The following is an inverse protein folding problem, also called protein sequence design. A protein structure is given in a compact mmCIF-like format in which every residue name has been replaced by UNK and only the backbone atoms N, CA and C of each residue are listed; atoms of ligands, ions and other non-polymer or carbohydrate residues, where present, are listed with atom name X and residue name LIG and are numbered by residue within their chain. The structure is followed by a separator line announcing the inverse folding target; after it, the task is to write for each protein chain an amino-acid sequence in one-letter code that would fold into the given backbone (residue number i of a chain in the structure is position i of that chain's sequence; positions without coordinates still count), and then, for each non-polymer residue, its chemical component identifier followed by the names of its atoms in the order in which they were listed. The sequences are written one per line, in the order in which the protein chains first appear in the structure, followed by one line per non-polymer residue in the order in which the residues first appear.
data_IF_188198023466
#
_entry.id   IF_188198023466
#
_cell.length_a   1.000
_cell.length_b   1.000
_cell.length_c   1.000
_cell.angle_alpha   90.00
_cell.angle_beta   90.00
_cell.angle_gamma   90.00
#
_symmetry.space_group_name_H-M   'P 1'
#
loop_
_entity.id
_entity.type
_entity.pdbx_description
1 polymer ?
#
# COMPACT_ATOMS: atom_id res chain seq x y z
N UNK A 1 13.00 26.91 -10.22
CA UNK A 1 12.85 26.76 -8.54
C UNK A 1 11.33 27.60 -8.40
N UNK A 2 10.60 28.49 -8.44
CA UNK A 2 9.70 28.54 -8.46
C UNK A 2 7.93 28.13 -8.59
N UNK A 3 7.92 27.57 -9.71
CA UNK A 3 6.77 26.24 -9.67
C UNK A 3 7.08 25.51 -9.10
N UNK A 4 7.70 24.49 -8.45
CA UNK A 4 7.77 23.27 -6.95
C UNK A 4 7.37 23.89 -6.04
N UNK A 5 7.43 25.09 -5.86
CA UNK A 5 7.30 25.60 -4.35
C UNK A 5 5.33 25.79 -4.48
N UNK A 6 5.10 26.40 -5.18
CA UNK A 6 3.99 27.02 -5.66
C UNK A 6 3.14 25.48 -6.14
N UNK A 7 3.50 24.66 -6.40
CA UNK A 7 2.92 23.18 -6.84
C UNK A 7 3.02 22.22 -5.24
N UNK A 8 3.37 22.39 -4.59
CA UNK A 8 3.34 22.01 -3.33
C UNK A 8 2.82 22.71 -2.70
N UNK A 9 2.28 23.91 -2.23
CA UNK A 9 1.35 24.87 -1.57
C UNK A 9 -0.21 24.23 -2.28
N UNK A 10 -0.38 24.42 -3.25
CA UNK A 10 -1.84 24.17 -4.09
C UNK A 10 -2.39 22.52 -3.68
N UNK A 11 -1.18 21.59 -3.34
CA UNK A 11 -1.42 20.49 -3.60
C UNK A 11 -1.73 20.09 -1.84
N UNK A 12 -1.08 21.02 -1.01
CA UNK A 12 -1.42 20.79 0.54
C UNK A 12 -2.79 21.32 1.09
N UNK A 13 -3.32 22.36 0.25
CA UNK A 13 -4.10 23.39 0.29
C UNK A 13 -5.35 22.57 -0.03
N UNK A 14 -4.99 22.10 -1.52
CA UNK A 14 -6.37 21.02 -2.25
C UNK A 14 -6.26 19.82 -0.68
N UNK A 15 -5.37 19.14 -0.97
CA UNK A 15 -5.40 18.49 0.70
C UNK A 15 -6.42 18.62 1.97
N UNK A 16 -5.59 19.46 2.35
CA UNK A 16 -6.68 19.94 3.29
C UNK A 16 -8.18 20.31 3.05
N UNK A 17 -8.80 20.80 2.23
CA UNK A 17 -9.93 21.26 1.21
C UNK A 17 -10.69 19.97 1.62
N UNK A 18 -10.03 19.17 1.13
CA UNK A 18 -10.78 17.24 0.06
C UNK A 18 -10.92 16.74 1.77
N UNK A 19 -9.80 16.87 2.82
CA UNK A 19 -10.59 16.67 3.95
C UNK A 19 -11.38 17.29 4.80
N UNK A 20 -11.10 18.43 4.75
CA UNK A 20 -12.57 19.44 5.41
C UNK A 20 -13.83 18.66 5.03
N UNK A 21 -13.92 18.51 3.28
CA UNK A 21 -14.94 18.33 2.63
C UNK A 21 -15.56 16.66 2.75
N UNK A 22 -14.38 15.76 3.43
CA UNK A 22 -14.76 14.45 3.18
C UNK A 22 -15.34 14.28 5.00
N UNK A 23 -15.19 14.81 5.55
CA UNK A 23 -15.36 14.83 7.09
C UNK A 23 -16.94 16.00 6.85
N UNK A 24 -17.35 16.78 6.47
CA UNK A 24 -18.12 17.84 6.24
C UNK A 24 -19.38 16.80 5.53
N UNK A 25 -19.01 15.85 4.61
CA UNK A 25 -20.24 14.70 4.05
C UNK A 25 -20.36 13.68 5.17
N UNK A 26 -19.53 13.58 5.71
CA UNK A 26 -19.53 12.11 7.07
C UNK A 26 -20.50 12.65 7.37
N UNK A 27 -19.77 13.84 8.13
CA UNK A 27 -21.10 14.27 8.92
C UNK A 27 -22.15 14.19 8.19
N UNK A 28 -22.71 15.10 7.52
CA UNK A 28 -24.05 15.23 6.92
C UNK A 28 -24.75 13.92 6.64
N UNK A 29 -23.99 12.28 5.98
CA UNK A 29 -24.64 11.22 6.18
C UNK A 29 -24.73 10.51 7.32
N UNK A 30 -23.88 10.80 8.68
CA UNK A 30 -24.47 10.67 10.17
C UNK A 30 -25.03 10.83 10.32
N UNK A 31 -25.83 12.28 10.59
CA UNK A 31 -26.48 12.95 11.31
C UNK A 31 -28.01 13.61 9.99
N UNK A 32 -28.08 12.18 8.95
CA UNK A 32 -29.06 12.57 8.09
C UNK A 32 -30.67 12.20 8.38
N UNK A 33 -31.36 13.02 8.52
CA UNK A 33 -32.81 12.60 8.72
C UNK A 33 -33.68 12.82 7.48
N UNK A 34 -34.68 12.06 7.56
CA UNK A 34 -35.07 11.73 6.28
C UNK A 34 -36.38 12.98 6.20
N UNK A 35 -36.68 13.73 7.40
CA UNK A 35 -37.95 14.47 7.55
C UNK A 35 -37.30 16.16 7.26
N UNK A 36 -35.54 16.38 6.45
CA UNK A 36 -34.88 17.88 6.73
C UNK A 36 -35.40 18.20 5.19
N UNK A 37 -35.68 19.26 5.25
CA UNK A 37 -35.74 20.30 3.88
C UNK A 37 -34.29 20.41 3.18
N UNK A 38 -34.65 19.38 2.16
CA UNK A 38 -33.39 19.58 1.13
C UNK A 38 -34.09 20.23 0.11
N UNK A 39 -33.21 21.29 -0.11
CA UNK A 39 -33.31 22.44 -1.31
C UNK A 39 -34.03 21.84 -2.40
N UNK A 40 -33.57 21.18 -2.60
CA UNK A 40 -34.52 20.44 -4.37
C UNK A 40 -35.69 19.63 -3.90
N UNK A 41 -35.76 18.92 -3.09
CA UNK A 41 -36.94 17.47 -2.61
C UNK A 41 -37.80 17.72 -1.97
N UNK A 42 -37.48 19.34 -1.46
CA UNK A 42 -39.22 19.37 -0.09
C UNK A 42 -39.15 21.33 -0.53
N UNK A 43 -40.30 21.40 -0.69
CA UNK A 43 -40.79 22.55 -0.66
C UNK A 43 -41.09 23.11 0.35
N UNK A 44 -40.16 24.22 0.62
CA UNK A 44 -40.36 25.10 1.42
C UNK A 44 -40.77 24.83 2.95
N UNK A 45 -40.19 24.18 3.81
CA UNK A 45 -40.17 24.69 5.09
C UNK A 45 -38.89 26.11 5.52
N UNK A 46 -39.18 26.76 6.29
CA UNK A 46 -37.93 28.07 6.99
C UNK A 46 -37.77 27.59 8.21
N UNK A 47 -37.56 26.17 8.77
CA UNK A 47 -37.23 25.75 9.45
C UNK A 47 -35.79 25.34 9.42
N UNK A 48 -34.99 25.58 10.33
CA UNK A 48 -33.22 24.99 9.84
C UNK A 48 -33.19 23.33 9.87
N UNK A 49 -32.56 22.99 9.07
CA UNK A 49 -32.27 21.83 9.12
C UNK A 49 -31.39 20.98 10.31
N UNK A 50 -31.90 20.06 10.77
CA UNK A 50 -31.29 18.99 11.71
C UNK A 50 -29.86 18.62 11.49
N UNK A 51 -29.93 18.46 10.30
CA UNK A 51 -28.26 18.00 10.20
C UNK A 51 -27.40 19.11 10.25
N UNK A 52 -26.00 18.78 10.58
CA UNK A 52 -25.26 19.74 11.30
C UNK A 52 -24.30 20.10 10.41
N UNK A 53 -24.38 19.48 8.99
CA UNK A 53 -23.82 20.48 8.19
C UNK A 53 -24.65 21.49 7.02
N UNK A 54 -25.87 21.77 8.03
CA UNK A 54 -26.14 22.67 7.54
C UNK A 54 -27.48 22.23 6.13
N UNK A 55 -28.16 23.27 5.36
CA UNK A 55 -29.07 22.80 4.51
C UNK A 55 -28.03 21.98 3.33
N UNK A 56 -26.71 22.34 2.47
CA UNK A 56 -25.74 21.80 1.69
C UNK A 56 -25.86 20.37 2.36
N UNK A 57 -25.85 19.88 3.48
CA UNK A 57 -25.31 18.67 4.25
C UNK A 57 -26.83 17.81 3.80
N UNK A 58 -27.77 18.37 4.20
CA UNK A 58 -29.24 17.86 4.20
C UNK A 58 -29.16 17.31 2.74
N UNK A 59 -29.29 18.13 1.82
CA UNK A 59 -29.25 17.44 0.62
C UNK A 59 -28.21 16.80 0.08
N UNK A 60 -26.51 17.22 0.20
CA UNK A 60 -25.78 16.12 -0.05
C UNK A 60 -26.00 14.35 0.04
N UNK A 61 -26.41 14.31 1.82
CA UNK A 61 -26.86 13.08 2.28
C UNK A 61 -27.83 12.64 1.90
N UNK A 62 -29.06 13.68 2.06
CA UNK A 62 -30.48 13.13 0.92
C UNK A 62 -30.11 12.12 -0.59
N UNK A 63 -28.99 13.19 -1.54
CA UNK A 63 -29.07 12.43 -3.08
C UNK A 63 -28.49 11.54 -2.89
N UNK A 64 -26.98 11.88 -1.61
CA UNK A 64 -26.34 10.19 -1.66
C UNK A 64 -26.62 8.98 -1.51
N UNK A 65 -27.23 9.25 -0.37
CA UNK A 65 -28.66 8.27 0.38
C UNK A 65 -29.35 7.26 -0.88
N UNK A 66 -29.91 8.60 -1.64
CA UNK A 66 -31.03 8.10 -2.63
C UNK A 66 -30.56 7.83 -3.79
N UNK A 67 -29.18 7.76 -4.14
CA UNK A 67 -28.35 7.37 -5.39
C UNK A 67 -28.31 5.96 -5.20
N UNK A 68 -27.25 5.93 -4.15
CA UNK A 68 -26.11 4.55 -4.01
C UNK A 68 -26.62 3.83 -2.40
N UNK A 69 -27.30 4.37 -1.73
CA UNK A 69 -27.75 3.67 -0.43
C UNK A 69 -26.54 3.20 0.41
N UNK A 70 -26.77 2.73 1.20
CA UNK A 70 -25.69 2.52 1.98
C UNK A 70 -24.06 2.84 1.52
N UNK A 71 -23.83 2.16 0.35
CA UNK A 71 -22.71 2.39 -0.57
C UNK A 71 -22.19 4.03 0.06
N UNK A 72 -23.38 4.89 -0.23
CA UNK A 72 -22.72 6.49 -0.12
C UNK A 72 -21.50 6.80 0.87
N UNK A 73 -21.35 5.82 1.91
CA UNK A 73 -21.16 6.01 3.07
C UNK A 73 -19.11 5.68 3.07
N UNK A 74 -18.65 5.02 1.49
CA UNK A 74 -17.54 4.96 1.08
C UNK A 74 -17.17 6.62 0.34
N UNK A 75 -18.18 6.65 0.08
CA UNK A 75 -17.50 7.79 -0.89
C UNK A 75 -16.53 8.86 -0.12
N UNK A 76 -17.00 9.31 1.24
CA UNK A 76 -16.24 10.58 2.17
C UNK A 76 -14.83 9.34 2.28
N UNK A 77 -14.74 8.41 2.63
CA UNK A 77 -13.75 7.73 3.03
C UNK A 77 -13.13 8.12 1.53
N UNK A 78 -12.65 7.60 0.26
CA UNK A 78 -12.84 7.62 -1.09
C UNK A 78 -12.08 9.18 -1.08
N UNK A 79 -13.10 10.18 -0.59
CA UNK A 79 -12.39 11.37 -0.85
C UNK A 79 -11.35 11.73 0.05
N UNK A 80 -11.35 11.33 1.50
CA UNK A 80 -10.56 11.52 3.05
C UNK A 80 -8.92 10.91 2.06
N UNK A 81 -8.90 9.48 1.78
CA UNK A 81 -7.79 8.90 0.86
C UNK A 81 -7.44 9.86 0.05
N UNK A 82 -7.99 10.17 -1.09
CA UNK A 82 -7.31 10.70 -2.03
C UNK A 82 -7.15 12.53 -1.25
N UNK A 83 -7.94 12.98 -0.62
CA UNK A 83 -6.94 13.86 0.00
C UNK A 83 -5.85 14.10 0.75
N UNK A 84 -5.45 12.85 1.37
CA UNK A 84 -4.36 12.15 2.39
C UNK A 84 -3.49 12.39 1.33
N UNK A 85 -3.46 11.74 0.01
CA UNK A 85 -2.75 11.39 -1.02
C UNK A 85 -1.77 12.91 -1.48
N UNK A 86 -2.78 13.73 -1.59
CA UNK A 86 -2.70 15.02 -2.06
C UNK A 86 -1.64 16.30 -1.33
N UNK A 87 -2.23 15.67 -0.16
CA UNK A 87 -1.38 16.09 0.99
C UNK A 87 0.07 15.99 1.58
N UNK A 88 -0.10 14.52 1.18
CA UNK A 88 1.62 14.00 1.34
C UNK A 88 2.25 14.19 -0.12
N UNK A 89 1.61 15.06 -1.19
CA UNK A 89 2.40 15.24 -2.15
C UNK A 89 2.97 13.81 -2.94
N UNK A 90 1.87 12.73 -2.58
CA UNK A 90 2.39 11.55 -3.58
C UNK A 90 2.04 11.83 -4.87
N UNK A 91 2.75 11.35 -5.38
CA UNK A 91 2.26 11.19 -7.01
C UNK A 91 1.47 10.71 -7.70
N UNK A 92 0.23 10.03 -7.09
CA UNK A 92 -1.23 9.93 -7.55
C UNK A 92 -0.77 8.96 -9.18
N UNK A 93 -0.04 8.24 -9.31
CA UNK A 93 0.35 7.50 -10.23
C UNK A 93 -1.02 6.53 -10.90
N UNK A 94 -1.61 7.21 -11.98
CA UNK A 94 -2.94 6.94 -12.42
C UNK A 94 -4.22 6.58 -11.63
N UNK A 95 -4.70 8.15 -10.98
CA UNK A 95 -5.30 8.63 -10.25
C UNK A 95 -7.22 8.29 -10.97
N UNK A 96 -6.88 8.66 -12.29
CA UNK A 96 -7.90 7.66 -12.98
C UNK A 96 -8.07 6.33 -13.13
N UNK A 97 -7.58 5.68 -12.85
CA UNK A 97 -7.87 3.95 -12.60
C UNK A 97 -8.24 3.77 -11.78
N UNK A 98 -7.95 4.54 -10.23
CA UNK A 98 -8.34 4.64 -9.00
C UNK A 98 -9.29 4.68 -8.82
N UNK A 99 -9.81 6.15 -9.67
CA UNK A 99 -10.99 6.50 -9.28
C UNK A 99 -11.96 5.49 -10.16
N UNK A 100 -12.03 5.14 -10.81
CA UNK A 100 -12.80 4.02 -11.73
C UNK A 100 -13.16 2.87 -10.74
N UNK A 101 -11.90 2.53 -10.31
CA UNK A 101 -12.04 1.42 -9.30
C UNK A 101 -12.50 1.79 -8.27
N UNK A 102 -12.90 2.94 -7.51
CA UNK A 102 -13.73 2.90 -6.39
C UNK A 102 -14.66 3.33 -6.72
N UNK A 103 -15.19 4.09 -8.36
CA UNK A 103 -16.84 4.49 -8.42
C UNK A 103 -17.31 2.66 -8.86
N UNK A 104 -16.32 1.65 -9.48
CA UNK A 104 -17.02 0.27 -9.70
C UNK A 104 -17.43 0.10 -8.54
N UNK A 105 -16.49 -0.18 -7.38
CA UNK A 105 -16.59 -0.91 -6.40
C UNK A 105 -17.84 -0.28 -5.05
N UNK A 106 -18.16 1.16 -5.65
CA UNK A 106 -19.05 1.82 -4.91
C UNK A 106 -20.81 1.36 -5.67
N UNK A 107 -20.49 1.10 -6.70
CA UNK A 107 -21.50 0.70 -7.85
C UNK A 107 -21.73 -0.98 -7.21
N UNK A 108 -20.79 -1.74 -7.33
CA UNK A 108 -20.84 -2.85 -6.95
C UNK A 108 -21.66 -3.28 -5.64
N UNK A 109 -20.83 -2.38 -4.21
CA UNK A 109 -21.75 -2.58 -3.32
C UNK A 109 -23.48 -2.28 -3.20
N UNK A 110 -23.31 -0.84 -3.89
CA UNK A 110 -24.85 -0.67 -4.08
C UNK A 110 -25.70 -1.48 -4.57
N UNK A 111 -25.57 -2.31 -5.67
CA UNK A 111 -25.98 -3.61 -6.54
C UNK A 111 -26.42 -4.81 -5.44
N UNK A 112 -25.07 -4.59 -4.93
CA UNK A 112 -24.90 -6.48 -4.13
C UNK A 112 -26.19 -5.81 -2.61
N UNK A 113 -26.31 -5.03 -2.25
CA UNK A 113 -26.98 -4.42 -1.04
C UNK A 113 -28.89 -4.30 -1.61
N UNK A 114 -28.78 -3.94 -2.92
CA UNK A 114 -29.96 -3.73 -3.61
C UNK A 114 -31.03 -5.49 -4.01
N UNK A 115 -29.50 -6.26 -4.28
CA UNK A 115 -29.98 -7.94 -4.32
C UNK A 115 -30.50 -8.18 -3.35
N UNK A 116 -29.40 -8.10 -2.12
CA UNK A 116 -29.34 -9.16 -0.95
C UNK A 116 -30.23 -8.50 0.19
N UNK A 117 -30.85 -7.65 0.42
CA UNK A 117 -31.56 -6.66 1.42
C UNK A 117 -32.95 -6.19 0.67
N UNK A 118 -34.14 -6.73 0.97
CA UNK A 118 -35.40 -6.07 0.80
C UNK A 118 -35.49 -4.68 1.06
N UNK A 119 -36.37 -3.29 0.63
CA UNK A 119 -36.51 -2.48 0.68
C UNK A 119 -36.86 -2.81 2.33
N UNK A 120 -36.27 -1.21 3.56
CA UNK A 120 -36.76 -1.70 5.04
C UNK A 120 -37.34 0.10 4.93
N UNK A 121 -39.07 -0.63 5.22
CA UNK A 121 -40.13 0.73 5.32
C UNK A 121 -39.47 1.46 6.45
N UNK A 122 -38.73 2.45 6.85
CA UNK A 122 -38.03 3.18 7.81
C UNK A 122 -38.82 4.15 8.09
N UNK A 123 -39.95 4.73 9.16
CA UNK A 123 -40.53 6.26 9.48
C UNK A 123 -41.46 6.38 7.97
N UNK A 124 -42.33 5.68 7.37
CA UNK A 124 -43.00 5.69 6.08
C UNK A 124 -42.49 6.36 4.48
N UNK A 125 -41.09 6.26 4.69
CA UNK A 125 -39.79 6.13 3.09
C UNK A 125 -39.63 5.05 3.23
N UNK A 126 -40.08 4.09 1.93
CA UNK A 126 -38.94 2.87 1.69
C UNK A 126 -37.69 3.71 1.33
N UNK A 127 -36.64 3.44 2.36
CA UNK A 127 -34.90 3.57 1.70
C UNK A 127 -34.50 2.02 1.38
N UNK A 128 -34.58 2.20 -0.24
CA UNK A 128 -33.77 1.24 -0.89
C UNK A 128 -32.16 1.50 0.01
N UNK A 129 -32.12 0.05 0.34
CA UNK A 129 -30.27 -0.02 0.56
C UNK A 129 -29.68 -0.31 -0.49
N UNK A 130 -29.46 -0.33 -1.18
CA UNK A 130 -28.55 -0.03 -2.55
C UNK A 130 -29.04 1.35 -3.17
N UNK A 131 -29.94 2.02 -2.80
CA UNK A 131 -30.28 3.14 -3.48
C UNK A 131 -31.02 2.98 -4.91
N UNK A 132 -31.20 4.18 -5.68
CA UNK A 132 -32.30 3.87 -6.93
C UNK A 132 -31.25 3.07 -7.97
N UNK A 133 -30.02 3.61 -8.43
CA UNK A 133 -29.24 3.07 -9.28
C UNK A 133 -28.84 1.60 -8.92
N UNK A 134 -28.46 1.28 -7.53
CA UNK A 134 -27.96 -0.19 -7.27
C UNK A 134 -29.49 -1.46 -7.30
N UNK A 135 -30.54 -0.35 -6.67
CA UNK A 135 -31.42 -1.38 -7.05
C UNK A 135 -32.28 -2.21 -8.62
N UNK A 136 -31.91 -0.56 -9.07
CA UNK A 136 -32.33 -0.94 -10.85
C UNK A 136 -31.14 -1.86 -11.48
N UNK A 137 -29.78 -1.73 -11.17
CA UNK A 137 -28.93 -2.49 -11.53
C UNK A 137 -29.02 -4.04 -10.67
N UNK A 138 -29.53 -4.50 -9.66
CA UNK A 138 -29.72 -5.30 -9.08
C UNK A 138 -30.94 -6.18 -9.39
N UNK A 139 -32.07 -5.45 -10.02
CA UNK A 139 -33.10 -5.99 -11.20
C UNK A 139 -32.84 -6.63 -12.29
N UNK A 140 -31.75 -5.93 -13.14
CA UNK A 140 -31.62 -6.32 -14.22
C UNK A 140 -30.38 -7.06 -14.30
N UNK A 141 -29.39 -7.44 -13.30
CA UNK A 141 -29.12 -8.52 -13.41
C UNK A 141 -29.79 -9.50 -13.10
N UNK A 142 -30.52 -9.24 -11.72
CA UNK A 142 -31.14 -10.74 -11.55
C UNK A 142 -31.88 -11.29 -12.96
N UNK A 143 -33.00 -10.34 -13.34
CA UNK A 143 -33.74 -10.91 -14.85
C UNK A 143 -32.56 -11.61 -15.64
N UNK A 144 -31.52 -11.04 -16.05
CA UNK A 144 -30.72 -11.59 -16.91
C UNK A 144 -29.59 -12.99 -16.22
N UNK A 145 -29.72 -13.16 -15.23
CA UNK A 145 -28.41 -13.64 -14.94
C UNK A 145 -29.11 -14.75 -13.48
N UNK A 146 -30.04 -14.09 -13.06
CA UNK A 146 -30.81 -15.16 -11.76
C UNK A 146 -30.23 -14.41 -10.80
N UNK A 147 -30.76 -14.51 -9.47
CA UNK A 147 -30.11 -13.83 -8.44
C UNK A 147 -28.68 -14.76 -7.96
N UNK A 148 -28.86 -15.74 -8.41
CA UNK A 148 -27.40 -16.62 -7.85
C UNK A 148 -26.23 -16.23 -9.01
N UNK A 149 -26.29 -16.06 -10.28
CA UNK A 149 -25.32 -15.61 -11.01
C UNK A 149 -25.02 -14.27 -11.12
N UNK A 150 -25.93 -13.14 -10.29
CA UNK A 150 -25.82 -12.04 -10.31
C UNK A 150 -24.47 -12.05 -9.03
N UNK A 151 -25.15 -12.13 -7.39
CA UNK A 151 -23.95 -12.51 -7.00
C UNK A 151 -22.71 -12.52 -7.44
N UNK A 152 -22.23 -13.70 -7.95
CA UNK A 152 -21.42 -13.97 -8.14
C UNK A 152 -20.03 -13.18 -9.23
N UNK A 153 -20.88 -12.70 -10.41
CA UNK A 153 -20.83 -11.39 -11.36
C UNK A 153 -19.96 -10.11 -10.50
N UNK A 154 -21.20 -9.86 -9.27
CA UNK A 154 -21.00 -8.73 -8.33
C UNK A 154 -19.68 -8.81 -7.86
N UNK A 155 -19.52 -9.84 -7.26
CA UNK A 155 -18.28 -10.31 -6.20
C UNK A 155 -16.91 -10.63 -7.02
N UNK A 156 -17.39 -11.30 -8.66
CA UNK A 156 -15.88 -11.08 -9.09
C UNK A 156 -15.57 -9.43 -9.67
N UNK A 157 -16.31 -8.77 -10.54
CA UNK A 157 -16.47 -7.30 -10.55
C UNK A 157 -15.76 -6.51 -8.88
N UNK A 158 -16.46 -6.74 -7.78
CA UNK A 158 -15.88 -6.05 -6.60
C UNK A 158 -14.66 -6.40 -6.50
N UNK A 159 -14.11 -7.60 -6.61
CA UNK A 159 -12.54 -7.92 -6.61
C UNK A 159 -11.91 -7.21 -7.49
N UNK A 160 -12.20 -7.11 -8.68
CA UNK A 160 -11.75 -6.40 -9.79
C UNK A 160 -11.87 -5.26 -9.48
N UNK A 161 -12.17 -4.30 -8.99
CA UNK A 161 -13.17 -3.02 -8.28
C UNK A 161 -11.95 -2.93 -7.35
N UNK A 162 -11.53 -3.58 -6.57
CA UNK A 162 -10.46 -3.43 -5.44
C UNK A 162 -9.24 -3.59 -5.67
N UNK A 163 -8.82 -4.44 -7.05
CA UNK A 163 -7.82 -4.58 -7.17
C UNK A 163 -7.31 -3.47 -8.01
N UNK A 164 -8.11 -2.90 -9.34
CA UNK A 164 -7.77 -1.77 -9.74
C UNK A 164 -7.62 -0.65 -8.83
N UNK A 165 -8.93 -0.43 -7.66
CA UNK A 165 -8.20 0.62 -6.99
C UNK A 165 -7.22 0.59 -5.60
N UNK A 166 -6.99 -0.66 -5.31
CA UNK A 166 -5.09 -0.61 -4.54
C UNK A 166 -4.23 -1.33 -5.24
N UNK A 167 -4.33 -0.73 -6.71
CA UNK A 167 -2.61 -0.65 -7.93
C UNK A 167 -2.25 0.02 -7.48
N UNK A 168 -1.34 0.15 -6.49
CA UNK A 168 0.15 0.94 -5.92
C UNK A 168 0.71 -0.72 -6.77
N UNK A 169 1.14 -0.83 -7.67
CA UNK A 169 1.99 -0.79 -8.93
C UNK A 169 2.58 -2.46 -8.26
N UNK A 170 2.44 -3.26 -8.82
CA UNK A 170 2.82 -4.78 -8.49
C UNK A 170 4.31 -4.58 -9.50
N UNK A 171 3.94 -3.55 -10.87
CA UNK A 171 5.33 -3.70 -11.38
C UNK A 171 6.64 -3.11 -10.61
N UNK A 172 6.18 -1.72 -9.55
CA UNK A 172 7.08 -1.32 -8.82
C UNK A 172 7.51 -1.62 -7.51
N UNK A 173 6.53 -2.93 -6.50
CA UNK A 173 7.02 -3.71 -5.84
C UNK A 173 7.88 -4.38 -6.17
N UNK A 174 7.28 -5.29 -7.16
CA UNK A 174 7.92 -6.43 -7.86
C UNK A 174 9.30 -6.38 -8.26
N UNK A 175 9.95 -4.93 -8.84
CA UNK A 175 11.22 -4.50 -9.06
C UNK A 175 11.89 -4.20 -7.62
N UNK A 176 11.01 -3.35 -6.59
CA UNK A 176 12.00 -3.24 -5.51
C UNK A 176 12.43 -4.35 -5.21
N UNK A 177 11.57 -5.18 -4.73
CA UNK A 177 11.01 -6.94 -4.09
C UNK A 177 12.56 -7.67 -4.60
N UNK A 178 12.53 -7.50 -6.32
CA UNK A 178 13.50 -8.69 -6.79
C UNK A 178 15.07 -7.53 -6.42
N UNK A 179 14.91 -6.64 -6.49
CA UNK A 179 16.32 -5.62 -6.17
C UNK A 179 16.41 -5.44 -5.21
N UNK A 180 15.79 -5.47 -3.92
CA UNK A 180 16.20 -6.41 -2.56
C UNK A 180 16.98 -7.93 -2.47
N UNK A 181 16.00 -8.69 -3.10
CA UNK A 181 16.75 -9.88 -3.05
C UNK A 181 17.96 -9.93 -3.78
N UNK A 182 17.97 -9.22 -4.85
CA UNK A 182 19.66 -9.18 -6.01
C UNK A 182 20.49 -8.64 -5.14
N UNK A 183 20.31 -7.60 -4.08
CA UNK A 183 21.33 -6.71 -3.30
C UNK A 183 21.32 -7.76 -2.12
N UNK A 184 20.53 -8.46 -1.60
CA UNK A 184 20.90 -9.50 -0.46
C UNK A 184 21.71 -10.85 -1.29
N UNK A 185 21.46 -10.89 -2.32
CA UNK A 185 22.20 -12.35 -2.58
C UNK A 185 23.47 -12.06 -3.03
N UNK A 186 23.75 -10.71 -4.03
CA UNK A 186 25.20 -10.24 -4.42
C UNK A 186 25.88 -9.72 -3.08
N UNK A 187 25.16 -9.24 -2.16
CA UNK A 187 26.30 -8.67 -0.72
C UNK A 187 26.31 -10.16 -0.48
N UNK A 188 25.57 -10.98 -0.05
CA UNK A 188 26.09 -12.15 0.22
C UNK A 188 26.95 -13.15 -0.71
N UNK A 189 27.36 -13.16 -1.87
CA UNK A 189 28.16 -13.96 -2.36
C UNK A 189 29.41 -13.09 -2.40
N UNK A 190 29.67 -11.76 -2.51
CA UNK A 190 30.36 -10.86 -2.58
C UNK A 190 31.43 -11.25 -1.34
N UNK A 191 30.36 -11.34 0.09
CA UNK A 191 31.12 -11.49 1.13
C UNK A 191 31.70 -12.93 1.29
N UNK A 192 30.91 -14.19 0.81
CA UNK A 192 31.74 -15.19 0.98
C UNK A 192 32.31 -15.10 -0.17
N UNK A 193 33.01 -14.81 -1.26
CA UNK A 193 33.87 -15.08 -2.24
C UNK A 193 35.26 -14.12 -1.73
N UNK A 194 35.12 -13.29 -0.91
CA UNK A 194 36.41 -12.46 0.10
C UNK A 194 36.63 -13.14 0.67
N UNK A 195 35.77 -13.52 1.59
CA UNK A 195 36.49 -14.28 3.00
C UNK A 195 37.12 -15.72 2.64
N UNK A 196 36.44 -16.29 1.54
CA UNK A 196 37.34 -17.66 0.74
C UNK A 196 38.66 -17.50 0.44
N UNK A 197 38.63 -16.32 -0.16
CA UNK A 197 39.84 -15.85 -0.67
C UNK A 197 41.46 -15.54 0.11
N UNK A 198 40.94 -15.01 1.18
CA UNK A 198 41.79 -14.27 2.74
C UNK A 198 42.08 -15.76 2.93
N UNK A 199 41.06 -16.46 3.63
CA UNK A 199 41.58 -17.75 4.04
C UNK A 199 41.92 -18.43 3.04
N UNK A 200 42.30 -18.60 1.80
CA UNK A 200 43.45 -19.59 0.65
C UNK A 200 44.83 -18.65 0.99
N UNK A 201 45.04 -17.18 1.00
CA UNK A 201 46.06 -16.20 1.02
C UNK A 201 46.97 -16.48 2.70
N UNK A 202 45.60 -17.01 3.76
CA UNK A 202 46.17 -17.07 5.11
C UNK A 202 46.89 -18.75 4.61
N UNK A 203 46.44 -19.82 4.35
CA UNK A 203 47.08 -20.76 4.11
C UNK A 203 48.55 -20.83 3.66
N UNK A 204 48.80 -20.47 2.49
CA UNK A 204 49.83 -20.31 1.76
C UNK A 204 50.82 -19.29 2.69
N UNK A 205 50.61 -18.22 2.97
CA UNK A 205 51.16 -17.60 4.16
C UNK A 205 51.94 -18.17 5.48
N UNK A 206 51.15 -19.40 6.04
CA UNK A 206 51.01 -20.04 6.93
C UNK A 206 52.35 -21.26 6.61
N UNK A 207 52.09 -21.87 5.30
CA UNK A 207 53.23 -23.27 4.26
C UNK A 207 54.50 -22.37 3.93
N UNK A 208 54.07 -21.35 3.67
CA UNK A 208 55.66 -20.71 3.76
C UNK A 208 56.89 -20.30 4.59
N UNK A 209 55.78 -19.69 5.69
CA UNK A 209 56.46 -19.37 7.36
C UNK A 209 57.13 -20.68 7.76
N UNK A 210 56.05 -21.53 7.64
CA UNK A 210 56.57 -23.29 8.47
C UNK A 210 57.44 -23.84 7.46
N UNK A 211 57.72 -23.53 6.37
CA UNK A 211 59.11 -24.12 5.80
C UNK A 211 60.03 -22.90 5.91
N UNK A 212 60.45 -22.01 5.83
CA UNK A 212 61.17 -20.86 6.17
C UNK A 212 61.57 -21.25 7.98
N UNK A 213 60.88 -21.70 9.43
CA UNK A 213 60.97 -21.95 10.43
C UNK A 213 61.78 -23.65 10.76
N UNK A 214 61.11 -24.34 9.60
CA UNK A 214 61.91 -25.54 9.22
C UNK A 214 63.35 -25.49 8.59
N UNK A 215 63.54 -24.58 7.58
CA UNK A 215 64.66 -24.14 6.83
C UNK A 215 66.03 -23.33 8.00
N UNK A 216 65.34 -22.55 9.15
CA UNK A 216 65.95 -21.78 9.54
C UNK A 216 66.59 -22.94 11.31
N UNK A 217 65.88 -23.78 11.72
CA UNK A 217 65.72 -24.85 12.60
C UNK A 217 66.68 -26.19 12.03
N UNK A 218 66.83 -26.23 10.71
CA UNK A 218 67.83 -27.33 9.79
C UNK A 218 68.87 -26.55 10.11
N UNK A 219 69.24 -25.23 9.66
CA UNK A 219 70.54 -24.32 9.47
C UNK A 219 71.44 -24.21 11.17
N UNK A 220 70.41 -24.15 12.30
CA UNK A 220 70.23 -24.07 13.57
C UNK A 220 71.31 -25.23 13.88
N UNK A 221 70.47 -26.44 13.73
CA UNK A 221 71.28 -28.14 13.61
C UNK A 221 72.90 -27.82 13.35
N UNK A 222 72.67 -27.61 12.18
CA UNK A 222 74.14 -28.09 11.32
C UNK A 222 75.22 -26.92 11.27
N UNK A 223 74.79 -26.11 12.60
CA UNK A 223 75.71 -25.04 13.11
C UNK A 223 76.17 -25.15 14.46
N UNK A 224 75.08 -26.23 15.22
CA UNK A 224 75.58 -26.87 16.74
C UNK A 224 76.51 -27.84 16.66
N UNK A 225 76.81 -28.18 15.55
CA UNK A 225 77.86 -29.97 15.09
C UNK A 225 78.88 -29.79 14.83
N UNK A 226 79.29 -28.57 14.87
CA UNK A 226 81.20 -27.89 14.27
C UNK A 226 81.98 -27.24 15.17
N UNK A 227 81.79 -27.65 16.34
CA UNK A 227 82.81 -27.44 17.37
C UNK A 227 83.61 -27.79 18.43
N UNK A 228 83.70 -29.29 17.90
CA UNK A 228 84.20 -30.36 18.68
C UNK A 228 85.13 -31.48 17.77
N UNK A 229 85.90 -31.22 17.39
CA UNK A 229 87.37 -32.16 16.89
C UNK A 229 88.51 -31.23 16.63
N UNK A 230 89.53 -32.20 17.09
CA UNK A 230 90.62 -31.34 17.86
C UNK A 230 91.34 -31.26 16.13
N UNK A 231 92.96 -31.09 16.95
CA UNK A 231 93.87 -31.78 16.35
C UNK A 231 94.95 -31.73 17.67
N UNK A 232 95.40 -33.05 17.86
CA UNK A 232 96.98 -33.49 18.10
C UNK A 232 97.92 -32.89 17.92
N UNK A 233 98.81 -33.18 19.19
CA UNK A 233 100.31 -32.93 19.17
C UNK A 233 100.60 -33.28 20.19
N UNK A 234 101.10 -34.66 20.43
CA UNK A 234 102.23 -35.31 20.47
C UNK A 234 103.67 -34.46 21.78
N UNK A 235 104.39 -35.44 22.13
CA UNK A 235 105.98 -35.33 22.93
C UNK A 235 106.31 -35.10 23.82
N UNK A 236 106.65 -36.48 24.58
CA UNK A 236 107.66 -36.34 25.69
C UNK A 236 107.74 -35.87 26.95
N UNK A 237 107.86 -36.21 28.21
CA UNK A 237 109.29 -37.18 28.94
C UNK A 237 108.31 -37.72 29.90
#
# INVERSE_FOLDING_TARGET
MATSVISRRVSEFVGVALFALALLWLIALITHEPTDPAWFFTTGGDQPPVNFAGRVGAFLSELSLQMVGYAAYLIPIVVAVAGWSYFWCQPLDAAYTKIVGAVLFVGCLSTFLGLMLAPAETAGRSVAPGGAIGTWLADLLAAYLNRTGSVIVLLTLAVLAVILSTQFSFGRLSTSAVQGLRGLTGATIVRVRTALEERRKLRQRREVMSRQAKAAAAQGAAGGAGTGAAPDAAVVR
#
